data_IF_832366254824
#
_entry.id   IF_832366254824
#
_cell.length_a   1.000
_cell.length_b   1.000
_cell.length_c   1.000
_cell.angle_alpha   90.00
_cell.angle_beta   90.00
_cell.angle_gamma   90.00
#
_symmetry.space_group_name_H-M   'P 1'
#
loop_
_entity.id
_entity.type
_entity.pdbx_description
1 polymer ?
#
# COMPACT_ATOMS: atom_id res chain seq x y z
N UNK A 1 20.37 -35.34 4.51
CA UNK A 1 21.46 -34.91 5.77
C UNK A 1 22.02 -33.65 5.69
N UNK A 2 21.47 -32.97 7.36
CA UNK A 2 21.18 -31.35 7.57
C UNK A 2 22.49 -31.45 8.00
N UNK A 3 23.43 -30.06 8.01
CA UNK A 3 24.83 -30.40 8.77
C UNK A 3 24.79 -28.84 9.25
N UNK A 4 24.69 -28.48 10.54
CA UNK A 4 25.37 -27.38 11.18
C UNK A 4 26.40 -26.74 11.07
N UNK A 5 27.47 -27.43 10.53
CA UNK A 5 28.67 -27.42 10.95
C UNK A 5 29.01 -25.45 10.50
N UNK A 6 29.52 -25.01 11.56
CA UNK A 6 30.20 -23.50 10.53
C UNK A 6 30.95 -23.64 9.38
N UNK A 7 30.80 -22.48 8.29
CA UNK A 7 31.41 -22.17 7.38
C UNK A 7 32.55 -22.00 7.70
N UNK A 8 33.42 -22.12 8.57
CA UNK A 8 34.74 -21.84 8.78
C UNK A 8 35.38 -23.61 8.75
N UNK A 9 34.44 -24.74 9.22
CA UNK A 9 34.99 -25.45 9.02
C UNK A 9 34.98 -26.24 7.93
N UNK A 10 34.92 -25.42 6.57
CA UNK A 10 35.09 -26.33 5.05
C UNK A 10 35.82 -27.31 4.95
N UNK A 11 36.87 -27.79 5.62
CA UNK A 11 37.89 -28.80 5.05
C UNK A 11 36.98 -30.19 6.01
N UNK A 12 35.90 -30.20 6.69
CA UNK A 12 35.04 -31.35 7.03
C UNK A 12 33.81 -31.19 6.41
N UNK A 13 33.07 -30.23 5.79
CA UNK A 13 32.02 -30.34 5.29
C UNK A 13 32.37 -31.09 3.69
N UNK A 14 33.40 -30.36 2.89
CA UNK A 14 33.58 -30.54 2.10
C UNK A 14 33.64 -32.24 1.46
N UNK A 15 34.53 -33.26 2.50
CA UNK A 15 34.54 -34.79 2.41
C UNK A 15 32.61 -35.05 2.40
N UNK A 16 32.37 -34.56 3.61
CA UNK A 16 30.38 -34.74 3.74
C UNK A 16 29.79 -34.58 2.43
N UNK A 17 29.59 -33.65 1.99
CA UNK A 17 29.10 -33.17 0.97
C UNK A 17 29.57 -34.55 -0.14
N UNK A 18 30.87 -34.43 -0.56
CA UNK A 18 31.45 -35.19 -1.38
C UNK A 18 30.87 -37.01 -1.36
N UNK A 19 30.54 -37.25 0.16
CA UNK A 19 29.84 -38.23 0.54
C UNK A 19 28.73 -38.65 0.08
N UNK A 20 27.68 -37.32 0.61
CA UNK A 20 26.35 -37.38 -0.01
C UNK A 20 25.81 -37.65 -1.36
N UNK A 21 26.72 -36.75 -1.97
CA UNK A 21 26.71 -37.07 -3.58
C UNK A 21 26.56 -38.19 -4.12
N UNK A 22 27.65 -38.68 -3.84
CA UNK A 22 28.25 -39.91 -4.18
C UNK A 22 27.05 -41.16 -3.78
N UNK A 23 26.31 -41.14 -2.72
CA UNK A 23 25.15 -42.08 -1.80
C UNK A 23 23.92 -41.50 -2.23
N UNK A 24 23.62 -40.93 -2.96
CA UNK A 24 22.33 -40.32 -3.52
C UNK A 24 21.44 -39.82 -2.46
N UNK A 25 22.58 -39.13 -1.42
CA UNK A 25 22.01 -38.63 0.05
C UNK A 25 21.94 -36.98 -0.32
N UNK A 26 20.66 -36.88 0.00
CA UNK A 26 20.53 -34.78 -0.02
C UNK A 26 21.01 -34.28 1.26
N UNK A 27 22.11 -33.42 0.58
CA UNK A 27 22.81 -32.31 1.83
C UNK A 27 22.65 -30.92 1.67
N UNK A 28 21.69 -31.05 3.24
CA UNK A 28 21.55 -29.20 3.45
C UNK A 28 22.36 -28.72 4.46
N UNK A 29 22.75 -27.18 4.19
CA UNK A 29 23.22 -26.62 5.28
C UNK A 29 22.55 -25.98 6.18
N UNK A 30 22.47 -26.04 6.80
CA UNK A 30 21.91 -25.35 8.56
C UNK A 30 22.81 -23.99 8.89
N UNK A 31 22.69 -23.02 8.23
CA UNK A 31 23.33 -21.63 8.54
C UNK A 31 23.18 -21.36 10.03
N UNK A 32 24.40 -21.65 11.06
CA UNK A 32 24.55 -20.86 12.36
C UNK A 32 24.14 -19.29 12.32
N UNK A 33 23.15 -18.79 12.19
CA UNK A 33 22.49 -17.42 12.22
C UNK A 33 22.19 -17.78 13.76
N UNK A 34 23.06 -16.74 14.49
CA UNK A 34 22.30 -17.01 15.96
C UNK A 34 21.62 -15.58 15.76
N UNK A 35 20.34 -15.75 15.61
CA UNK A 35 18.58 -15.06 15.60
C UNK A 35 17.79 -13.99 16.65
N UNK A 36 18.98 -12.98 16.58
CA UNK A 36 19.20 -11.99 17.81
C UNK A 36 17.37 -11.33 17.52
N UNK A 37 16.85 -11.30 16.16
CA UNK A 37 15.81 -11.46 16.36
C UNK A 37 14.24 -12.27 16.55
N UNK A 38 13.98 -12.56 17.44
CA UNK A 38 12.96 -13.62 17.29
C UNK A 38 11.58 -13.77 16.37
N UNK A 39 12.30 -14.13 14.73
CA UNK A 39 11.12 -13.56 14.22
C UNK A 39 12.03 -15.07 13.02
N UNK A 40 11.21 -15.08 12.37
CA UNK A 40 11.25 -15.94 10.76
C UNK A 40 12.00 -14.64 9.61
N UNK A 41 13.44 -15.27 9.58
CA UNK A 41 14.02 -14.70 8.09
C UNK A 41 13.58 -15.37 6.78
N UNK A 42 13.43 -14.58 5.91
CA UNK A 42 13.45 -15.55 4.76
C UNK A 42 14.92 -15.57 3.98
N UNK A 43 15.30 -16.67 3.45
CA UNK A 43 16.69 -16.38 2.72
C UNK A 43 16.33 -15.87 1.17
N UNK A 44 16.87 -15.42 0.61
CA UNK A 44 17.12 -14.62 -0.97
C UNK A 44 18.23 -14.67 -1.04
N UNK A 45 18.67 -14.22 -2.61
CA UNK A 45 19.58 -14.66 -3.35
C UNK A 45 19.70 -12.93 -3.46
N UNK A 46 20.78 -12.38 -3.29
CA UNK A 46 20.72 -11.03 -4.35
C UNK A 46 22.59 -11.32 -5.50
N UNK A 47 21.64 -11.42 -6.30
CA UNK A 47 22.76 -12.24 -7.48
C UNK A 47 23.07 -13.52 -6.97
N UNK A 48 24.65 -13.24 -6.87
CA UNK A 48 25.21 -14.82 -6.17
C UNK A 48 25.42 -15.18 -4.48
N UNK A 49 24.45 -13.78 -4.10
CA UNK A 49 25.03 -13.71 -2.37
C UNK A 49 23.77 -13.61 -1.51
N UNK A 50 23.80 -15.34 -0.75
CA UNK A 50 22.94 -14.78 0.48
C UNK A 50 22.28 -14.24 1.18
N UNK A 51 20.97 -13.78 1.28
CA UNK A 51 21.43 -12.74 1.70
C UNK A 51 19.68 -13.23 2.93
N UNK A 52 19.61 -12.53 4.57
CA UNK A 52 18.68 -12.78 5.14
C UNK A 52 17.61 -12.01 5.18
N UNK A 53 16.54 -11.72 4.58
CA UNK A 53 15.33 -10.16 4.97
C UNK A 53 14.75 -10.87 6.09
N UNK A 54 14.35 -9.67 6.88
CA UNK A 54 13.46 -9.72 7.89
C UNK A 54 11.55 -10.01 7.37
N UNK A 55 11.54 -9.82 5.87
CA UNK A 55 10.57 -9.86 5.73
C UNK A 55 10.23 -10.39 3.96
N UNK A 56 9.02 -11.15 4.01
CA UNK A 56 8.75 -11.35 2.53
C UNK A 56 7.58 -10.03 1.51
N UNK A 57 8.41 -9.84 0.63
CA UNK A 57 7.89 -8.36 -0.14
C UNK A 57 7.46 -8.75 -1.48
N UNK A 58 6.92 -9.63 -1.70
CA UNK A 58 6.16 -10.12 -2.86
C UNK A 58 6.35 -9.14 -3.93
N UNK A 59 6.15 -7.50 -3.78
CA UNK A 59 6.04 -6.67 -4.69
C UNK A 59 7.68 -5.75 -5.05
N UNK A 60 8.21 -6.67 -4.85
CA UNK A 60 9.69 -6.67 -4.57
C UNK A 60 10.53 -6.99 -5.87
N UNK A 61 9.70 -7.93 -6.22
CA UNK A 61 10.08 -8.44 -7.66
C UNK A 61 9.25 -7.88 -8.68
N UNK A 62 10.51 -7.72 -9.55
CA UNK A 62 9.95 -6.95 -10.76
C UNK A 62 9.12 -7.50 -11.65
N UNK A 63 8.71 -8.99 -11.77
CA UNK A 63 7.90 -9.69 -12.36
C UNK A 63 6.24 -9.27 -11.61
N UNK A 64 6.52 -9.23 -10.44
CA UNK A 64 5.00 -8.93 -10.05
C UNK A 64 4.23 -7.31 -9.91
N UNK A 65 5.61 -6.26 -9.83
CA UNK A 65 5.72 -4.98 -9.58
C UNK A 65 4.89 -4.63 -11.11
N UNK A 66 5.65 -5.54 -12.54
CA UNK A 66 5.08 -5.41 -13.82
C UNK A 66 3.60 -5.72 -14.26
N UNK A 67 3.22 -7.01 -13.30
CA UNK A 67 2.03 -7.14 -13.28
C UNK A 67 0.93 -6.95 -12.93
N UNK A 68 1.29 -5.93 -11.20
CA UNK A 68 0.51 -5.06 -11.14
C UNK A 68 0.50 -3.82 -11.42
N UNK A 69 1.51 -3.30 -11.93
CA UNK A 69 1.74 -1.88 -12.94
C UNK A 69 0.73 -2.13 -14.15
N UNK A 70 0.80 -2.90 -14.99
CA UNK A 70 0.27 -3.19 -16.12
C UNK A 70 -1.39 -3.24 -16.07
N UNK A 71 -1.56 -3.87 -14.86
CA UNK A 71 -3.31 -3.87 -14.73
C UNK A 71 -3.62 -2.42 -14.05
N UNK A 72 -3.05 -2.13 -13.20
CA UNK A 72 -3.09 -0.76 -12.34
C UNK A 72 -3.23 0.46 -14.01
N UNK A 73 -2.42 0.08 -14.82
CA UNK A 73 -2.38 1.42 -16.41
C UNK A 73 -3.62 1.02 -17.31
N UNK A 74 -4.02 -0.65 -17.57
CA UNK A 74 -5.09 -0.86 -18.44
C UNK A 74 -6.53 -0.38 -17.58
N UNK A 75 -6.83 -1.27 -16.18
CA UNK A 75 -8.00 -0.36 -15.96
C UNK A 75 -7.95 1.26 -15.43
N UNK A 76 -7.48 1.66 -15.20
CA UNK A 76 -7.18 3.40 -15.19
C UNK A 76 -7.14 3.87 -16.10
N UNK A 77 -6.66 3.58 -17.03
CA UNK A 77 -6.84 4.03 -18.75
C UNK A 77 -8.47 3.71 -19.60
N UNK A 78 -9.00 2.66 -19.05
CA UNK A 78 -9.94 2.18 -19.32
C UNK A 78 -11.22 2.79 -18.74
N UNK A 79 -11.34 3.16 -17.11
CA UNK A 79 -12.31 3.97 -16.47
C UNK A 79 -12.09 5.27 -16.66
N UNK A 80 -10.76 5.85 -16.98
CA UNK A 80 -10.52 7.29 -17.48
C UNK A 80 -11.29 8.26 -18.51
N UNK A 81 -11.09 6.95 -19.75
CA UNK A 81 -11.74 6.79 -21.41
C UNK A 81 -12.93 6.89 -21.02
N UNK A 82 -13.77 5.50 -20.45
CA UNK A 82 -15.32 5.41 -20.79
C UNK A 82 -15.91 5.79 -19.23
N UNK A 83 -15.74 5.97 -18.55
CA UNK A 83 -16.49 6.33 -17.21
C UNK A 83 -16.18 7.72 -16.79
N UNK A 84 -15.34 7.59 -16.38
CA UNK A 84 -14.90 9.61 -15.94
C UNK A 84 -15.55 10.65 -16.41
N UNK A 85 -15.39 10.41 -17.78
CA UNK A 85 -16.25 11.90 -18.61
C UNK A 85 -17.17 12.17 -17.80
N UNK A 86 -18.49 11.36 -18.13
CA UNK A 86 -19.49 11.04 -17.28
C UNK A 86 -19.93 11.32 -16.01
N UNK A 87 -18.92 11.41 -15.28
CA UNK A 87 -19.01 11.28 -13.97
C UNK A 87 -18.45 12.67 -13.33
N UNK A 88 -17.14 13.11 -14.02
CA UNK A 88 -16.82 14.58 -14.41
C UNK A 88 -17.94 15.43 -14.92
N UNK A 89 -18.46 15.00 -15.70
CA UNK A 89 -19.73 16.26 -16.07
C UNK A 89 -20.78 16.63 -15.10
N UNK A 90 -21.16 15.50 -14.99
CA UNK A 90 -22.21 15.14 -13.61
C UNK A 90 -22.11 16.23 -12.53
N UNK A 91 -20.78 15.19 -11.78
CA UNK A 91 -20.19 16.03 -10.31
C UNK A 91 -19.77 17.51 -10.86
N UNK A 92 -19.28 17.65 -11.77
CA UNK A 92 -18.37 19.13 -12.04
C UNK A 92 -19.42 20.30 -12.21
N UNK A 93 -20.67 20.10 -12.53
CA UNK A 93 -22.47 20.79 -13.11
C UNK A 93 -22.36 20.68 -11.48
N UNK A 94 -22.85 20.10 -10.45
CA UNK A 94 -23.54 19.81 -9.32
C UNK A 94 -22.45 20.58 -7.53
N UNK A 95 -21.20 20.24 -8.55
CA UNK A 95 -20.40 21.14 -7.35
C UNK A 95 -20.04 22.23 -7.59
N UNK A 96 -20.14 22.99 -8.70
CA UNK A 96 -20.24 24.32 -9.23
C UNK A 96 -21.44 24.86 -8.85
N UNK A 97 -22.29 24.33 -8.61
CA UNK A 97 -24.08 24.80 -8.63
C UNK A 97 -23.92 24.86 -7.01
N UNK A 98 -23.06 24.06 -6.39
CA UNK A 98 -23.06 23.68 -5.03
C UNK A 98 -22.63 25.23 -4.31
N UNK A 99 -21.06 25.28 -4.84
CA UNK A 99 -20.17 26.50 -3.65
C UNK A 99 -19.40 26.63 -4.79
N UNK A 100 -18.83 28.24 -5.22
CA UNK A 100 -17.96 28.51 -5.91
C UNK A 100 -16.36 27.71 -5.57
N UNK A 101 -15.54 28.13 -6.79
CA UNK A 101 -14.29 27.47 -6.40
C UNK A 101 -13.90 26.21 -7.76
N UNK A 102 -12.71 25.69 -8.00
CA UNK A 102 -12.41 24.19 -8.61
C UNK A 102 -13.18 23.05 -8.32
N UNK A 103 -13.39 22.50 -9.16
CA UNK A 103 -14.26 21.31 -9.30
C UNK A 103 -13.07 20.19 -8.64
N UNK A 104 -11.92 20.33 -8.80
CA UNK A 104 -10.87 19.05 -8.39
C UNK A 104 -10.48 19.92 -7.17
N UNK A 105 -10.13 19.10 -6.39
CA UNK A 105 -9.42 19.09 -4.87
C UNK A 105 -7.94 18.38 -5.57
N UNK A 106 -7.00 19.12 -4.55
CA UNK A 106 -5.45 18.83 -4.59
C UNK A 106 -5.08 18.86 -3.10
N UNK A 107 -4.22 17.56 -2.96
CA UNK A 107 -4.00 17.55 -1.36
C UNK A 107 -2.45 17.03 -1.28
N UNK A 108 -1.55 17.35 -0.88
CA UNK A 108 -0.04 16.76 -0.71
C UNK A 108 -0.47 15.50 0.46
N UNK A 109 -0.09 14.21 -0.15
CA UNK A 109 0.31 13.06 0.45
C UNK A 109 1.74 12.33 0.24
N UNK A 110 1.96 11.23 1.09
CA UNK A 110 3.22 10.38 1.47
C UNK A 110 2.35 9.12 0.44
N UNK A 111 3.05 9.18 -0.06
CA UNK A 111 3.41 8.06 -1.16
C UNK A 111 4.69 7.03 -0.90
N UNK A 112 4.90 6.01 -1.86
CA UNK A 112 5.84 4.99 -2.22
C UNK A 112 7.13 6.14 -1.91
N UNK A 113 7.86 5.45 -1.12
CA UNK A 113 9.51 5.83 -0.72
C UNK A 113 9.10 7.02 0.55
N UNK A 114 8.39 7.10 0.99
CA UNK A 114 7.82 8.30 1.61
C UNK A 114 7.49 9.94 0.88
N UNK A 115 7.81 9.70 -0.40
CA UNK A 115 7.71 10.73 -1.81
C UNK A 115 6.49 11.17 -1.68
N UNK A 116 6.20 12.74 -1.23
CA UNK A 116 5.39 13.44 -1.72
C UNK A 116 4.76 13.55 -3.03
N UNK A 117 3.07 13.27 -2.64
CA UNK A 117 2.56 13.65 -4.35
C UNK A 117 1.20 14.26 -4.03
N UNK A 118 0.82 14.73 -5.58
CA UNK A 118 -0.76 15.66 -5.41
C UNK A 118 -1.62 14.73 -5.66
N UNK A 119 -2.37 14.46 -4.81
CA UNK A 119 -3.92 13.41 -4.75
C UNK A 119 -5.54 14.49 -5.33
N UNK A 120 -5.76 13.54 -6.04
CA UNK A 120 -6.67 14.43 -6.50
C UNK A 120 -8.19 13.98 -6.07
N UNK A 121 -8.73 14.88 -5.54
CA UNK A 121 -10.64 14.48 -5.76
C UNK A 121 -10.82 14.78 -6.12
N UNK A 122 -12.42 14.98 -6.27
CA UNK A 122 -13.30 15.99 -6.21
C UNK A 122 -13.87 16.86 -4.98
N UNK A 123 -13.90 17.83 -5.34
CA UNK A 123 -14.44 19.05 -3.77
C UNK A 123 -15.53 18.73 -3.48
N UNK A 124 -15.39 18.11 -2.09
CA UNK A 124 -16.77 18.16 -1.23
C UNK A 124 -16.75 18.87 -0.15
N UNK A 125 -15.78 19.98 -0.44
CA UNK A 125 -16.51 20.88 0.88
C UNK A 125 -16.22 22.57 0.36
N UNK A 126 -16.63 23.40 1.07
CA UNK A 126 -16.32 25.04 0.84
C UNK A 126 -15.01 25.07 0.55
N UNK A 127 -14.63 25.89 -0.31
CA UNK A 127 -13.41 26.18 -0.16
C UNK A 127 -12.01 27.06 1.08
N UNK A 128 -11.47 26.37 1.64
CA UNK A 128 -11.06 26.52 3.57
C UNK A 128 -9.23 26.77 3.36
N UNK A 129 -8.75 27.40 4.10
CA UNK A 129 -7.22 27.64 4.25
C UNK A 129 -7.11 26.13 5.10
N UNK A 130 -7.73 25.77 5.52
CA UNK A 130 -7.74 24.63 6.67
C UNK A 130 -7.56 23.09 6.49
N UNK A 131 -7.91 23.18 5.15
CA UNK A 131 -7.70 21.34 4.44
C UNK A 131 -6.25 21.12 4.56
N UNK A 132 -5.48 21.59 4.62
CA UNK A 132 -4.09 20.42 4.77
C UNK A 132 -3.52 20.60 6.40
N UNK A 133 -4.57 21.29 7.30
CA UNK A 133 -4.16 20.82 8.38
C UNK A 133 -5.52 20.43 9.43
N UNK A 134 -6.63 20.19 9.21
CA UNK A 134 -7.74 19.78 10.06
C UNK A 134 -7.85 18.25 9.06
N UNK A 135 -8.40 17.38 10.09
CA UNK A 135 -9.11 16.22 9.17
C UNK A 135 -10.46 16.62 9.21
N UNK A 136 -11.15 15.97 7.98
CA UNK A 136 -12.30 16.28 8.14
C UNK A 136 -13.04 14.87 9.04
N UNK A 137 -14.17 15.58 9.81
CA UNK A 137 -15.03 14.71 10.77
C UNK A 137 -16.10 14.29 10.24
N UNK A 138 -16.91 13.57 11.12
CA UNK A 138 -18.11 13.09 10.40
C UNK A 138 -19.52 14.52 10.08
N UNK A 139 -19.42 15.05 11.24
CA UNK A 139 -20.27 16.30 11.19
C UNK A 139 -19.52 17.37 10.67
N UNK A 140 -18.66 17.28 9.64
CA UNK A 140 -17.95 18.65 9.48
C UNK A 140 -18.62 19.76 8.65
N UNK A 141 -18.91 21.15 9.23
CA UNK A 141 -19.57 22.02 8.69
C UNK A 141 -19.34 22.75 7.62
N UNK A 142 -18.37 22.25 7.29
CA UNK A 142 -17.43 22.60 5.82
C UNK A 142 -18.13 21.93 4.31
N UNK A 143 -18.77 20.91 5.20
CA UNK A 143 -18.98 19.95 3.81
C UNK A 143 -20.15 20.69 3.05
N UNK A 144 -20.50 20.18 1.75
CA UNK A 144 -21.72 20.42 0.92
C UNK A 144 -22.43 19.40 1.00
N UNK A 145 -23.60 19.80 0.71
CA UNK A 145 -24.65 18.57 0.66
C UNK A 145 -24.38 17.71 -0.13
N UNK A 146 -23.90 18.01 -1.66
CA UNK A 146 -23.34 17.21 -2.76
C UNK A 146 -22.10 16.70 -2.24
N UNK A 147 -21.25 17.05 -1.56
CA UNK A 147 -19.90 16.51 -1.19
C UNK A 147 -20.41 15.37 -0.03
N UNK A 148 -21.32 15.81 0.61
CA UNK A 148 -21.81 14.67 1.81
C UNK A 148 -22.11 13.44 0.75
N UNK A 149 -22.89 13.02 -0.46
CA UNK A 149 -23.25 12.23 -0.92
C UNK A 149 -22.06 11.51 -1.41
N UNK A 150 -21.56 12.65 -2.00
CA UNK A 150 -19.89 11.78 -2.70
C UNK A 150 -19.13 11.01 -1.91
N UNK A 151 -18.73 11.77 -0.62
CA UNK A 151 -18.52 10.38 0.35
C UNK A 151 -18.31 9.58 0.63
N UNK A 152 -19.88 9.52 0.85
CA UNK A 152 -20.76 8.52 1.26
C UNK A 152 -20.61 7.32 0.29
N UNK A 153 -20.59 7.78 -1.10
CA UNK A 153 -20.37 6.91 -2.13
C UNK A 153 -19.28 6.58 -2.43
N UNK A 154 -17.98 7.32 -2.26
CA UNK A 154 -16.72 7.22 -2.11
C UNK A 154 -16.30 7.86 -3.57
N UNK A 155 -17.43 8.93 -4.56
CA UNK A 155 -17.18 9.13 -5.85
C UNK A 155 -16.40 10.26 -5.34
N UNK A 156 -15.88 11.00 -4.38
CA UNK A 156 -14.78 12.17 -4.44
C UNK A 156 -13.78 11.32 -4.80
N UNK A 157 -13.45 10.34 -4.59
CA UNK A 157 -11.99 9.68 -4.89
C UNK A 157 -11.78 9.20 -5.98
N UNK A 158 -13.01 9.04 -6.95
CA UNK A 158 -12.31 8.58 -8.77
C UNK A 158 -11.32 9.67 -9.04
N UNK A 159 -11.32 10.71 -9.17
CA UNK A 159 -10.56 11.55 -9.84
C UNK A 159 -8.58 10.73 -9.57
N UNK A 160 -8.77 10.03 -8.24
CA UNK A 160 -7.21 8.98 -8.07
C UNK A 160 -6.80 8.65 -9.01
N UNK A 161 -7.71 7.90 -9.79
CA UNK A 161 -7.55 6.88 -11.47
C UNK A 161 -6.45 7.84 -12.27
N UNK A 162 -6.50 9.13 -12.19
CA UNK A 162 -5.42 9.77 -12.55
C UNK A 162 -4.21 10.07 -12.11
N UNK A 163 -3.72 9.61 -11.16
CA UNK A 163 -2.85 9.14 -9.66
C UNK A 163 -2.28 8.22 -10.01
N UNK A 164 -3.26 6.71 -10.16
CA UNK A 164 -2.98 5.92 -10.63
C UNK A 164 -2.33 5.62 -12.10
N UNK A 165 -2.73 6.18 -13.00
CA UNK A 165 -2.12 6.48 -13.92
C UNK A 165 -1.16 7.18 -14.32
N UNK A 166 -0.37 8.07 -13.57
CA UNK A 166 0.67 8.95 -13.49
C UNK A 166 1.65 7.67 -12.59
N UNK A 167 1.34 7.33 -12.15
CA UNK A 167 2.09 6.01 -11.17
C UNK A 167 2.63 6.65 -9.46
N UNK A 168 1.75 7.79 -9.44
CA UNK A 168 1.63 8.15 -7.87
C UNK A 168 0.86 7.40 -7.21
N UNK A 169 0.11 6.12 -7.21
CA UNK A 169 -1.16 5.98 -6.88
C UNK A 169 -0.96 4.01 -6.82
N UNK A 170 -1.61 2.84 -7.20
CA UNK A 170 -2.31 1.64 -7.76
C UNK A 170 -3.74 2.28 -7.51
N UNK A 171 -4.34 1.19 -7.99
CA UNK A 171 -6.10 0.70 -7.57
C UNK A 171 -6.20 0.19 -6.06
N UNK A 172 -5.41 -0.39 -6.10
CA UNK A 172 -4.99 -1.29 -4.66
C UNK A 172 -3.98 -1.26 -3.99
N UNK A 173 -3.69 -1.03 -2.63
CA UNK A 173 -2.93 -0.46 -1.72
C UNK A 173 -2.94 0.05 -0.38
N UNK A 174 -1.95 0.88 0.23
CA UNK A 174 -2.16 1.53 1.82
C UNK A 174 -2.85 2.52 1.23
N UNK A 175 -3.64 2.82 2.04
CA UNK A 175 -4.16 4.21 1.84
C UNK A 175 -3.31 5.36 2.31
N UNK A 176 -3.30 6.34 1.73
CA UNK A 176 -2.36 7.37 1.83
C UNK A 176 -2.58 8.36 2.54
N UNK A 177 -1.76 9.19 3.49
CA UNK A 177 -2.61 9.82 4.72
C UNK A 177 -1.46 11.30 4.42
N UNK A 178 -2.35 12.39 5.06
CA UNK A 178 -1.83 13.77 5.04
C UNK A 178 -0.15 13.80 5.51
N UNK A 179 0.65 14.59 5.21
CA UNK A 179 2.27 14.67 5.51
C UNK A 179 2.14 14.68 7.29
N UNK A 180 1.66 15.90 8.10
CA UNK A 180 1.10 15.90 9.55
C UNK A 180 0.87 14.89 9.87
N UNK A 181 0.02 14.03 9.41
CA UNK A 181 -0.16 12.63 10.37
C UNK A 181 0.71 11.55 9.86
N UNK A 182 1.29 11.58 8.76
CA UNK A 182 2.44 10.57 8.67
C UNK A 182 3.58 11.11 9.30
N UNK A 183 3.85 12.14 9.93
CA UNK A 183 4.71 12.86 10.56
C UNK A 183 4.39 12.26 12.36
N UNK A 184 3.46 13.08 12.66
CA UNK A 184 2.79 12.33 13.70
C UNK A 184 2.89 10.91 14.24
N UNK A 185 2.26 9.79 13.43
CA UNK A 185 1.79 8.97 13.64
C UNK A 185 3.30 7.71 13.55
N UNK A 186 4.23 8.60 12.25
CA UNK A 186 5.22 7.77 12.56
C UNK A 186 6.59 7.53 13.50
N UNK A 187 6.17 8.38 15.14
CA UNK A 187 6.96 8.59 15.79
C UNK A 187 6.10 7.95 16.92
N UNK A 188 4.85 7.56 16.92
CA UNK A 188 4.01 6.72 17.93
C UNK A 188 3.73 5.69 17.54
N UNK A 189 3.78 5.28 16.40
CA UNK A 189 3.76 3.67 15.82
C UNK A 189 4.35 3.01 15.33
N UNK A 190 5.28 2.26 16.17
CA UNK A 190 6.51 1.65 15.27
C UNK A 190 5.95 0.53 13.74
N UNK A 191 6.86 0.80 13.56
CA UNK A 191 6.55 0.17 11.69
C UNK A 191 6.09 1.08 10.84
N UNK A 192 5.29 2.19 11.47
CA UNK A 192 4.30 3.23 10.87
C UNK A 192 4.52 2.96 9.24
N UNK A 193 6.27 3.75 8.92
CA UNK A 193 6.56 3.71 7.94
C UNK A 193 7.01 2.27 6.60
N UNK A 194 6.75 1.38 7.23
CA UNK A 194 6.97 0.08 6.45
C UNK A 194 5.49 0.19 5.40
N UNK A 195 4.27 0.73 5.57
CA UNK A 195 3.34 0.73 4.81
C UNK A 195 3.42 1.88 3.54
N UNK A 196 4.72 2.34 3.39
CA UNK A 196 5.14 3.10 2.23
C UNK A 196 6.25 2.51 1.13
N UNK A 197 6.51 1.42 1.67
CA UNK A 197 7.78 0.43 0.41
C UNK A 197 6.78 -0.34 -0.53
N UNK A 198 5.17 0.60 -0.79
CA UNK A 198 4.60 0.12 -1.58
C UNK A 198 3.46 1.19 -2.11
N UNK A 199 3.21 1.33 -3.59
CA UNK A 199 2.46 2.54 -3.25
C UNK A 199 1.23 2.39 -3.06
N UNK A 200 0.65 4.00 -2.43
CA UNK A 200 -0.61 3.91 -1.30
C UNK A 200 -2.03 3.57 -2.85
N UNK A 201 -2.74 3.15 -2.04
CA UNK A 201 -4.12 2.66 -3.14
C UNK A 201 -5.74 3.92 -2.91
N UNK A 202 -6.18 3.55 -3.78
CA UNK A 202 -7.51 4.17 -3.66
C UNK A 202 -8.54 3.10 -3.04
N UNK A 203 -8.43 1.69 -2.48
CA UNK A 203 -9.06 0.75 -2.06
C UNK A 203 -7.82 0.26 -0.98
N UNK A 204 -7.96 -0.77 -0.07
CA UNK A 204 -6.79 -1.90 0.77
C UNK A 204 -7.70 -2.68 1.33
N UNK A 205 -6.47 -3.38 1.62
CA UNK A 205 -6.87 -4.51 2.88
C UNK A 205 -7.46 -4.04 4.08
N UNK A 206 -6.57 -2.73 4.40
CA UNK A 206 -7.42 -2.58 5.73
C UNK A 206 -8.72 -1.60 5.79
N UNK A 207 -8.75 -1.05 4.89
CA UNK A 207 -10.20 -0.32 4.46
C UNK A 207 -11.29 -1.62 4.09
N UNK A 208 -11.04 -2.55 3.59
CA UNK A 208 -12.22 -4.20 3.79
C UNK A 208 -12.49 -4.86 4.74
N UNK A 209 -11.25 -4.73 5.46
CA UNK A 209 -11.66 -5.43 7.01
C UNK A 209 -11.76 -4.38 7.84
N UNK A 210 -12.88 -3.46 7.73
CA UNK A 210 -13.07 -2.51 8.83
C UNK A 210 -12.78 -1.76 9.07
N UNK A 211 -10.97 -1.31 8.88
CA UNK A 211 -10.22 -0.40 9.31
C UNK A 211 -10.69 1.34 8.21
N UNK A 212 -11.93 1.64 7.77
CA UNK A 212 -11.86 2.45 6.69
C UNK A 212 -12.72 3.86 7.78
N UNK A 213 -12.05 4.91 7.13
CA UNK A 213 -12.57 6.00 7.75
C UNK A 213 -12.15 6.88 8.73
N UNK A 214 -11.92 7.65 9.39
CA UNK A 214 -12.32 8.85 10.83
C UNK A 214 -11.25 7.90 12.20
N UNK A 215 -9.68 7.48 11.61
CA UNK A 215 -8.86 7.35 12.95
C UNK A 215 -9.49 8.03 14.70
N UNK A 216 -10.44 8.06 15.31
CA UNK A 216 -10.25 8.89 16.53
C UNK A 216 -8.81 8.07 17.72
N UNK A 217 -9.12 6.98 17.89
CA UNK A 217 -8.22 6.58 18.80
C UNK A 217 -6.71 5.68 17.62
N UNK A 218 -5.49 6.02 18.62
CA UNK A 218 -4.39 5.14 18.22
C UNK A 218 -4.82 3.54 17.88
N UNK A 219 -5.10 3.04 18.68
CA UNK A 219 -5.16 1.57 18.16
C UNK A 219 -5.95 0.76 16.81
N UNK A 220 -6.69 2.03 16.50
CA UNK A 220 -7.65 2.03 15.11
C UNK A 220 -6.57 2.10 13.94
N UNK A 221 -5.77 3.55 14.30
CA UNK A 221 -4.69 3.39 13.65
C UNK A 221 -3.26 2.36 13.61
N UNK A 222 -3.03 1.48 14.50
CA UNK A 222 -2.40 0.42 14.79
C UNK A 222 -2.94 -0.43 13.62
N UNK A 223 -4.17 -0.81 14.02
CA UNK A 223 -4.29 -1.77 13.56
C UNK A 223 -4.98 -1.70 11.96
N UNK A 224 -4.87 -0.17 11.63
CA UNK A 224 -4.44 0.36 10.23
C UNK A 224 -3.29 -0.55 9.36
N UNK A 225 -2.35 0.09 10.57
CA UNK A 225 -1.11 -0.26 9.96
C UNK A 225 -0.61 -1.85 9.97
N UNK A 226 -1.41 -2.30 10.97
CA UNK A 226 -0.77 -3.83 10.86
C UNK A 226 -1.72 -5.00 9.64
N UNK A 227 -3.01 -4.15 8.98
CA UNK A 227 -3.92 -4.62 7.73
C UNK A 227 -2.81 -4.33 6.81
N UNK A 228 -2.21 -2.98 6.71
CA UNK A 228 -1.29 -2.72 5.37
C UNK A 228 0.16 -3.40 5.31
N UNK A 229 0.53 -3.71 6.33
CA UNK A 229 1.84 -4.42 6.11
C UNK A 229 1.45 -5.87 6.45
N UNK A 230 0.46 -6.66 6.50
CA UNK A 230 -0.28 -7.66 6.79
C UNK A 230 -0.05 -8.11 4.69
N UNK A 231 -1.08 -7.39 4.81
CA UNK A 231 -1.26 -6.87 2.82
C UNK A 231 0.58 -6.83 2.10
N UNK A 232 1.09 -5.86 2.62
CA UNK A 232 2.27 -5.79 2.04
C UNK A 232 3.16 -7.34 2.18
N UNK A 233 3.15 -8.11 3.06
CA UNK A 233 3.70 -9.43 2.93
C UNK A 233 3.14 -10.73 2.33
N UNK A 234 1.85 -10.49 2.17
CA UNK A 234 1.12 -11.14 1.72
C UNK A 234 0.66 -11.22 -0.19
N UNK A 235 1.20 -9.92 -0.50
CA UNK A 235 0.21 -9.30 -1.82
C UNK A 235 0.40 -10.60 -2.88
N UNK A 236 -0.35 -10.86 -3.41
CA UNK A 236 -0.70 -12.01 -4.80
C UNK A 236 -1.57 -11.03 -5.57
N UNK A 237 -1.37 -11.30 -6.68
CA UNK A 237 -2.69 -10.85 -7.70
C UNK A 237 -4.05 -10.51 -7.66
N UNK A 238 -4.55 -12.39 -7.13
CA UNK A 238 -5.76 -12.29 -6.62
C UNK A 238 -6.01 -11.73 -5.74
N UNK A 239 -5.47 -11.56 -4.46
CA UNK A 239 -5.56 -10.76 -3.49
C UNK A 239 -6.09 -9.21 -3.91
N UNK A 240 -5.88 -8.69 -4.93
CA UNK A 240 -5.80 -7.27 -5.38
C UNK A 240 -7.28 -7.13 -6.00
N UNK A 241 -7.48 -8.71 -6.66
CA UNK A 241 -9.19 -8.46 -7.50
C UNK A 241 -9.92 -9.09 -5.95
N UNK A 242 -9.84 -9.67 -5.14
CA UNK A 242 -10.71 -10.09 -4.15
C UNK A 242 -10.51 -8.67 -3.35
N UNK A 243 -9.81 -7.52 -3.26
CA UNK A 243 -9.63 -6.45 -2.52
C UNK A 243 -10.96 -5.46 -3.27
N UNK A 244 -10.60 -5.21 -4.34
CA UNK A 244 -11.29 -4.68 -5.20
C UNK A 244 -12.63 -5.20 -5.24
N UNK A 245 -13.04 -6.33 -5.62
CA UNK A 245 -14.44 -6.96 -5.37
C UNK A 245 -15.17 -6.76 -3.41
N UNK A 246 -14.61 -6.83 -2.44
CA UNK A 246 -14.61 -6.51 -1.43
C UNK A 246 -15.30 -4.60 -1.30
N UNK A 247 -14.49 -4.18 -1.96
CA UNK A 247 -14.42 -2.52 -2.27
C UNK A 247 -16.48 -2.44 -2.60
N UNK A 248 -16.87 -3.06 -3.58
CA UNK A 248 -17.91 -2.94 -4.21
C UNK A 248 -18.86 -3.00 -3.19
N UNK A 249 -19.06 -4.73 -3.14
CA UNK A 249 -19.87 -5.54 -1.39
C UNK A 249 -19.31 -5.02 0.01
#
# INVERSE_FOLDING_TARGET
LYCSLPSVRSAEIVPIINYCENHLVRFFSVPNVRNYLKRRMHFELLGNVPVLSIRCEPLESLENRIVKRTFDVVCSGLFLITVFPFVYIFFGIAIKLSSPGPVLFKQKRSGEDGREFWCYKFRSMKVNTQCDTLQATENDPRKTRIGEIMRKTSVDELPQFINVLKGDMSIVGPRPHMLKHTEEYSNLINKFMVRHFVKPGITGWAQVTGYRGETKELWQMEGRVQRDIWYIEHWTFLLDLYIMYKTVY
#
